data_IF_817949396198
#
_entry.id   IF_817949396198
#
_cell.length_a   1.000
_cell.length_b   1.000
_cell.length_c   1.000
_cell.angle_alpha   90.00
_cell.angle_beta   90.00
_cell.angle_gamma   90.00
#
_symmetry.space_group_name_H-M   'P 1'
#
loop_
_entity.id
_entity.type
_entity.pdbx_description
1 polymer ?
#
# COMPACT_ATOMS: atom_id res chain seq x y z
N UNK A 1 -19.19 12.33 3.17
CA UNK A 1 -18.74 12.63 1.93
C UNK A 1 -19.37 11.44 1.45
N UNK A 2 -18.62 10.28 1.68
CA UNK A 2 -18.06 8.48 1.05
C UNK A 2 -19.49 8.24 0.82
N UNK A 3 -21.06 8.06 2.34
CA UNK A 3 -22.04 7.51 1.75
C UNK A 3 -23.06 8.60 0.52
N UNK A 4 -22.70 10.02 0.11
CA UNK A 4 -23.40 10.62 -0.33
C UNK A 4 -22.43 10.16 -1.91
N UNK A 5 -21.43 10.18 -2.48
CA UNK A 5 -20.93 10.01 -3.26
C UNK A 5 -21.23 8.46 -3.30
N UNK A 6 -21.64 7.34 -3.06
CA UNK A 6 -21.53 5.92 -3.13
C UNK A 6 -23.17 5.65 -3.23
N UNK A 7 -24.18 6.67 -2.87
CA UNK A 7 -25.45 6.80 -3.19
C UNK A 7 -26.31 7.49 -4.26
N UNK A 8 -24.85 8.60 -4.91
CA UNK A 8 -25.06 9.11 -5.82
C UNK A 8 -25.60 8.33 -6.93
N UNK A 9 -27.13 8.79 -7.90
CA UNK A 9 -26.89 8.12 -9.08
C UNK A 9 -25.84 8.66 -10.25
N UNK A 10 -25.30 9.53 -10.38
CA UNK A 10 -24.29 10.07 -11.24
C UNK A 10 -23.48 11.11 -10.09
N UNK A 11 -21.99 10.82 -10.02
CA UNK A 11 -21.39 12.16 -9.36
C UNK A 11 -20.53 12.27 -10.71
N UNK A 12 -20.84 14.04 -10.93
CA UNK A 12 -20.21 14.55 -12.00
C UNK A 12 -18.80 15.16 -11.57
N UNK A 13 -17.17 15.16 -12.02
CA UNK A 13 -16.00 15.12 -12.05
C UNK A 13 -15.63 15.75 -12.94
N UNK A 14 -15.52 17.28 -12.51
CA UNK A 14 -14.74 18.60 -13.16
C UNK A 14 -13.11 18.00 -12.76
N UNK A 15 -12.36 17.31 -13.26
CA UNK A 15 -11.09 17.34 -13.29
C UNK A 15 -10.07 18.12 -13.55
N UNK A 16 -10.13 18.62 -14.54
CA UNK A 16 -9.47 19.96 -15.24
C UNK A 16 -9.68 20.85 -14.84
N UNK A 17 -10.90 21.00 -14.11
CA UNK A 17 -11.51 22.41 -13.07
C UNK A 17 -9.96 22.97 -12.20
N UNK A 18 -9.37 23.92 -12.64
CA UNK A 18 -8.69 24.59 -11.48
C UNK A 18 -9.82 24.63 -9.50
N UNK A 19 -10.62 25.12 -10.14
CA UNK A 19 -11.37 25.80 -9.32
C UNK A 19 -13.00 25.40 -9.36
N UNK A 20 -13.73 25.69 -8.58
CA UNK A 20 -15.05 26.01 -8.54
C UNK A 20 -15.94 26.78 -9.90
N UNK A 21 -15.35 27.20 -10.14
CA UNK A 21 -15.56 28.31 -11.27
C UNK A 21 -15.32 28.02 -13.01
N UNK A 22 -14.15 27.61 -12.96
CA UNK A 22 -13.85 26.94 -13.55
C UNK A 22 -15.10 26.13 -15.22
N UNK A 23 -16.29 26.25 -14.55
CA UNK A 23 -16.88 25.55 -15.66
C UNK A 23 -17.03 24.26 -16.42
N UNK A 24 -17.55 23.47 -17.05
CA UNK A 24 -17.35 22.28 -17.82
C UNK A 24 -17.64 22.71 -19.32
N UNK A 25 -16.41 22.55 -20.03
CA UNK A 25 -16.67 22.57 -20.92
C UNK A 25 -17.52 21.88 -22.59
N UNK A 26 -17.70 21.68 -23.61
CA UNK A 26 -18.18 21.69 -24.67
C UNK A 26 -19.65 20.98 -24.71
N UNK A 27 -20.23 21.98 -24.37
CA UNK A 27 -21.69 22.28 -24.12
C UNK A 27 -22.21 23.18 -25.20
N UNK A 28 -23.06 23.11 -26.35
CA UNK A 28 -23.38 23.53 -27.29
C UNK A 28 -23.96 25.30 -27.12
N UNK A 29 -23.46 26.30 -27.44
CA UNK A 29 -23.98 27.31 -27.23
C UNK A 29 -24.28 27.57 -26.11
N UNK A 30 -23.39 26.70 -24.67
CA UNK A 30 -23.45 27.36 -23.07
C UNK A 30 -21.99 27.38 -23.10
N UNK A 31 -20.60 26.34 -23.27
CA UNK A 31 -20.06 26.43 -22.75
C UNK A 31 -18.74 26.54 -24.12
N UNK A 32 -17.39 27.12 -23.89
CA UNK A 32 -16.29 26.75 -24.36
C UNK A 32 -16.38 25.47 -25.42
N UNK A 33 -15.89 25.24 -26.78
CA UNK A 33 -15.67 23.45 -27.24
C UNK A 33 -14.72 22.96 -26.27
N UNK A 34 -14.67 21.89 -26.41
CA UNK A 34 -13.83 20.52 -25.73
C UNK A 34 -12.76 20.65 -26.77
N UNK A 35 -11.27 20.96 -26.87
CA UNK A 35 -10.36 20.57 -28.18
C UNK A 35 -9.51 19.49 -27.64
N UNK A 36 -9.70 18.68 -28.85
CA UNK A 36 -9.06 17.41 -28.37
C UNK A 36 -8.18 16.80 -29.45
N UNK A 37 -6.61 16.79 -29.61
CA UNK A 37 -6.08 16.36 -30.96
C UNK A 37 -6.57 14.91 -31.01
N UNK A 38 -7.09 14.61 -32.47
CA UNK A 38 -7.28 13.14 -32.98
C UNK A 38 -6.25 12.84 -33.79
N UNK A 39 -4.95 11.97 -33.50
CA UNK A 39 -4.74 11.42 -34.56
C UNK A 39 -5.05 10.65 -35.55
N UNK A 40 -5.34 10.69 -37.05
CA UNK A 40 -6.48 10.32 -37.66
C UNK A 40 -5.78 9.68 -38.89
N UNK A 41 -5.84 7.95 -38.95
CA UNK A 41 -4.84 7.37 -39.95
C UNK A 41 -6.19 6.87 -41.13
N UNK A 42 -5.71 7.03 -42.37
CA UNK A 42 -6.70 6.87 -43.40
C UNK A 42 -6.20 5.11 -43.92
N UNK A 43 -6.84 4.36 -43.76
CA UNK A 43 -6.64 2.95 -44.38
C UNK A 43 -7.62 2.77 -45.68
N UNK A 44 -6.72 2.98 -47.26
CA UNK A 44 -7.43 3.31 -48.09
C UNK A 44 -8.72 4.72 -47.95
N UNK A 45 -9.67 4.08 -49.38
CA UNK A 45 -10.98 5.53 -48.99
C UNK A 45 -11.77 4.79 -48.06
N UNK A 46 -12.48 4.00 -47.30
CA UNK A 46 -13.53 4.15 -46.43
C UNK A 46 -12.80 3.92 -45.21
N UNK A 47 -11.93 3.27 -44.98
CA UNK A 47 -11.31 3.00 -43.44
C UNK A 47 -10.67 3.98 -42.53
N UNK A 48 -11.14 4.67 -41.70
CA UNK A 48 -10.72 6.08 -40.95
C UNK A 48 -10.36 5.44 -39.57
N UNK A 49 -9.14 5.44 -39.31
CA UNK A 49 -8.72 4.94 -37.72
C UNK A 49 -8.00 5.98 -36.87
N UNK A 50 -8.99 6.37 -35.84
CA UNK A 50 -8.54 7.06 -34.98
C UNK A 50 -7.57 6.96 -34.18
N UNK A 51 -6.50 7.00 -33.76
CA UNK A 51 -5.21 6.71 -33.02
C UNK A 51 -5.55 7.54 -31.77
N UNK A 52 -6.02 6.45 -30.69
CA UNK A 52 -5.48 6.62 -29.26
C UNK A 52 -4.96 7.48 -29.51
N UNK A 53 -5.02 8.76 -28.54
CA UNK A 53 -3.64 9.76 -28.10
C UNK A 53 -2.93 9.34 -26.99
N UNK A 54 -3.27 8.06 -26.30
CA UNK A 54 -2.11 8.04 -25.18
C UNK A 54 -1.14 7.54 -25.23
N UNK A 55 -0.13 8.38 -24.71
CA UNK A 55 1.10 8.33 -25.11
C UNK A 55 1.86 7.04 -24.06
N UNK A 56 2.62 5.93 -24.22
CA UNK A 56 3.34 5.28 -23.43
C UNK A 56 2.04 3.64 -23.19
N UNK A 57 2.48 3.47 -21.86
CA UNK A 57 2.06 2.76 -20.72
C UNK A 57 0.48 3.33 -20.06
N UNK A 58 0.45 4.63 -20.91
CA UNK A 58 -0.86 5.19 -19.90
C UNK A 58 -2.47 4.47 -20.78
N UNK A 59 -3.01 4.49 -19.82
CA UNK A 59 -4.31 3.47 -19.93
C UNK A 59 -5.49 5.30 -20.77
N UNK A 60 -5.00 6.43 -20.73
CA UNK A 60 -5.77 7.57 -20.33
C UNK A 60 -5.39 8.63 -20.84
N UNK A 61 -5.58 9.73 -21.50
CA UNK A 61 -5.26 11.17 -21.52
C UNK A 61 -6.10 11.83 -20.06
N UNK A 62 -5.39 12.23 -19.54
CA UNK A 62 -5.61 13.16 -18.40
C UNK A 62 -4.93 14.71 -18.15
N UNK A 63 -5.28 15.20 -17.75
CA UNK A 63 -4.91 16.59 -17.05
C UNK A 63 -3.69 16.62 -16.38
N UNK A 64 -2.22 16.59 -16.88
CA UNK A 64 -1.59 16.33 -15.98
C UNK A 64 -1.46 17.36 -14.63
N UNK A 65 -1.07 17.45 -13.70
CA UNK A 65 -0.92 18.19 -12.24
C UNK A 65 -2.47 18.56 -12.16
N UNK A 66 -3.56 17.74 -12.15
CA UNK A 66 -5.28 18.26 -12.06
C UNK A 66 -5.43 18.63 -10.43
N UNK A 67 -5.27 19.79 -10.44
CA UNK A 67 -5.78 20.45 -8.57
C UNK A 67 -6.80 19.81 -7.71
N UNK A 68 -8.09 18.96 -8.70
CA UNK A 68 -8.64 17.73 -8.24
C UNK A 68 -8.16 16.64 -7.66
N UNK A 69 -7.15 16.05 -9.02
CA UNK A 69 -6.27 15.01 -8.44
C UNK A 69 -5.60 15.33 -7.11
N UNK A 70 -4.64 16.67 -6.58
CA UNK A 70 -4.01 16.61 -5.94
C UNK A 70 -5.06 16.45 -4.77
N UNK A 71 -6.04 16.93 -4.25
CA UNK A 71 -6.44 17.57 -2.99
C UNK A 71 -7.10 15.82 -2.62
N UNK A 72 -7.31 15.76 -1.09
CA UNK A 72 -7.10 14.85 -0.46
C UNK A 72 -8.70 14.17 -0.11
N UNK A 73 -9.56 14.66 -0.06
CA UNK A 73 -11.10 14.35 0.05
C UNK A 73 -11.80 14.07 -0.95
N UNK A 74 -10.74 14.63 -2.69
CA UNK A 74 -11.33 14.17 -3.81
C UNK A 74 -11.56 12.37 -4.08
N UNK A 75 -10.03 12.20 -3.14
CA UNK A 75 -10.10 10.58 -2.98
C UNK A 75 -11.17 10.31 -2.90
N UNK A 76 -12.07 10.14 -1.76
CA UNK A 76 -12.72 9.04 -1.22
C UNK A 76 -14.47 9.76 -2.93
N UNK A 77 -14.33 10.84 -3.27
CA UNK A 77 -15.24 11.12 -4.09
C UNK A 77 -15.45 10.12 -4.77
N UNK A 78 -14.20 9.88 -5.91
CA UNK A 78 -13.26 9.17 -6.84
C UNK A 78 -14.03 7.29 -6.63
N UNK A 79 -13.26 7.22 -5.44
CA UNK A 79 -13.53 6.06 -4.95
C UNK A 79 -14.97 5.49 -4.58
N UNK A 80 -15.63 6.27 -4.37
CA UNK A 80 -16.91 5.96 -3.51
C UNK A 80 -18.21 5.61 -4.53
N UNK A 81 -17.75 6.55 -5.78
CA UNK A 81 -18.35 6.96 -7.13
C UNK A 81 -18.94 5.75 -7.73
N UNK A 82 -20.72 5.49 -7.49
CA UNK A 82 -20.51 4.11 -8.01
C UNK A 82 -20.77 4.05 -10.24
N UNK A 83 -20.85 5.06 -9.96
CA UNK A 83 -21.39 6.15 -11.82
C UNK A 83 -20.94 7.40 -11.70
N UNK A 84 -19.53 7.41 -12.54
CA UNK A 84 -19.18 8.53 -12.56
C UNK A 84 -18.98 9.54 -14.12
N UNK A 85 -18.69 10.04 -14.39
CA UNK A 85 -18.61 11.24 -15.41
C UNK A 85 -17.85 11.94 -15.84
N UNK A 86 -16.75 12.15 -15.79
CA UNK A 86 -15.19 12.40 -15.69
C UNK A 86 -15.23 13.58 -16.37
N UNK A 87 -14.49 14.55 -16.37
CA UNK A 87 -14.50 15.93 -17.01
C UNK A 87 -12.81 16.08 -16.69
N UNK A 88 -11.40 15.14 -17.93
CA UNK A 88 -10.36 15.58 -17.64
C UNK A 88 -9.79 15.25 -19.24
N UNK A 89 -8.81 16.47 -19.32
CA UNK A 89 -7.96 15.92 -20.52
C UNK A 89 -8.52 16.48 -21.49
N UNK A 90 -9.40 17.63 -21.78
CA UNK A 90 -10.70 17.78 -22.52
C UNK A 90 -11.30 17.12 -23.27
N UNK A 91 -11.61 15.65 -22.54
CA UNK A 91 -12.99 14.63 -23.22
C UNK A 91 -13.60 14.76 -21.93
N UNK A 92 -14.64 14.10 -22.15
CA UNK A 92 -15.46 13.03 -21.33
C UNK A 92 -15.41 11.69 -21.04
N UNK A 93 -15.27 11.26 -19.62
CA UNK A 93 -15.67 9.78 -19.63
C UNK A 93 -16.46 9.48 -18.84
N UNK A 94 -17.17 8.10 -18.92
CA UNK A 94 -18.05 7.36 -17.96
C UNK A 94 -17.31 6.44 -17.57
N UNK A 95 -17.27 6.13 -16.10
CA UNK A 95 -16.76 5.34 -15.44
C UNK A 95 -18.26 4.28 -14.69
N UNK A 96 -18.44 3.58 -14.87
CA UNK A 96 -18.83 2.55 -13.57
C UNK A 96 -18.87 0.94 -13.27
N UNK A 97 -19.37 0.89 -12.38
CA UNK A 97 -18.59 -1.09 -12.21
C UNK A 97 -18.77 -2.02 -13.67
N UNK A 98 -19.70 -1.67 -14.09
CA UNK A 98 -19.45 -2.65 -15.52
C UNK A 98 -18.40 -1.93 -16.42
N UNK A 99 -18.53 -0.84 -17.17
CA UNK A 99 -17.85 -0.61 -18.46
C UNK A 99 -17.33 1.28 -18.02
N UNK A 100 -16.33 1.26 -18.98
CA UNK A 100 -15.61 2.84 -19.29
C UNK A 100 -15.59 2.83 -20.48
N UNK A 101 -16.83 4.03 -20.75
CA UNK A 101 -17.13 4.60 -22.14
C UNK A 101 -16.35 6.16 -22.54
N UNK A 102 -16.01 6.01 -23.43
CA UNK A 102 -14.74 7.69 -23.89
C UNK A 102 -15.65 8.22 -24.78
N UNK A 103 -15.84 9.50 -24.97
CA UNK A 103 -16.68 10.63 -25.50
C UNK A 103 -15.69 9.90 -27.04
N UNK A 104 -14.73 9.92 -27.17
CA UNK A 104 -13.81 10.11 -28.75
C UNK A 104 -13.41 8.77 -28.92
N UNK A 105 -14.00 7.85 -28.40
CA UNK A 105 -13.37 6.35 -28.88
C UNK A 105 -14.44 5.35 -28.22
N UNK A 106 -14.52 4.46 -29.21
CA UNK A 106 -15.42 2.94 -28.77
C UNK A 106 -14.16 2.58 -28.42
N UNK A 107 -14.07 2.16 -27.47
CA UNK A 107 -13.32 0.24 -27.08
C UNK A 107 -14.18 -1.28 -27.50
N UNK A 108 -13.63 -1.85 -27.95
CA UNK A 108 -13.84 -2.98 -27.91
C UNK A 108 -14.42 -3.56 -26.49
N UNK A 109 -15.83 -4.33 -26.80
CA UNK A 109 -16.40 -4.59 -25.92
C UNK A 109 -15.42 -5.51 -24.61
N UNK A 110 -14.78 -6.40 -25.19
CA UNK A 110 -13.96 -7.42 -24.34
C UNK A 110 -12.97 -7.02 -23.71
N UNK A 111 -12.64 -5.47 -23.86
CA UNK A 111 -11.30 -4.68 -22.89
C UNK A 111 -12.40 -4.26 -21.51
N UNK A 112 -12.01 -5.30 -20.73
CA UNK A 112 -12.81 -5.19 -19.12
C UNK A 112 -11.58 -4.55 -18.40
N UNK A 113 -11.78 -3.44 -17.83
CA UNK A 113 -10.37 -2.53 -17.28
C UNK A 113 -10.74 -3.65 -15.99
N UNK A 114 -9.09 -3.42 -15.37
CA UNK A 114 -8.55 -4.10 -14.51
C UNK A 114 -9.35 -3.48 -13.10
N UNK A 115 -10.68 -4.35 -12.28
CA UNK A 115 -11.67 -3.46 -11.90
C UNK A 115 -11.00 -3.89 -10.43
N UNK A 116 -10.02 -3.79 -9.66
CA UNK A 116 -9.20 -4.50 -8.95
C UNK A 116 -10.13 -3.58 -7.39
N UNK A 117 -10.51 -2.38 -7.40
CA UNK A 117 -10.37 -1.63 -6.54
C UNK A 117 -12.27 -1.75 -6.34
N UNK A 118 -13.12 -2.15 -7.06
CA UNK A 118 -14.20 -2.38 -6.74
C UNK A 118 -14.70 -3.44 -5.94
N UNK A 119 -13.93 -4.51 -6.33
CA UNK A 119 -14.28 -5.28 -5.63
C UNK A 119 -13.33 -5.56 -3.74
N UNK A 120 -12.85 -4.52 -3.75
CA UNK A 120 -12.71 -4.22 -2.01
C UNK A 120 -14.03 -3.99 -1.00
N UNK A 121 -14.92 -3.69 -1.71
CA UNK A 121 -16.23 -3.32 -0.91
C UNK A 121 -17.02 -4.63 -0.82
N UNK A 122 -16.78 -5.65 -1.52
CA UNK A 122 -17.61 -6.73 -2.17
C UNK A 122 -16.82 -7.81 -1.52
N UNK A 123 -15.47 -8.04 -1.07
CA UNK A 123 -15.42 -9.23 -0.17
C UNK A 123 -14.79 -9.24 1.09
N UNK A 124 -15.39 -9.96 2.07
CA UNK A 124 -15.10 -10.59 3.57
C UNK A 124 -14.21 -10.58 3.96
N UNK A 125 -13.09 -10.95 2.58
CA UNK A 125 -11.75 -11.29 3.06
C UNK A 125 -10.67 -10.39 2.87
N UNK A 126 -9.77 -9.77 3.87
CA UNK A 126 -8.80 -8.68 3.67
C UNK A 126 -7.80 -9.02 2.68
N UNK A 127 -7.64 -7.88 1.47
CA UNK A 127 -7.08 -7.96 0.08
C UNK A 127 -5.97 -6.66 0.82
N UNK A 128 -4.76 -6.95 1.18
CA UNK A 128 -3.81 -6.19 1.53
C UNK A 128 -3.24 -5.33 0.08
N UNK A 129 -3.13 -6.35 -0.83
CA UNK A 129 -2.99 -5.54 -2.47
C UNK A 129 -3.68 -3.88 -2.21
N UNK A 130 -5.23 -4.51 -2.12
CA UNK A 130 -5.27 -3.12 -2.48
C UNK A 130 -5.77 -2.08 -1.42
N UNK A 131 -5.42 -2.52 -0.36
CA UNK A 131 -5.50 -1.66 0.56
C UNK A 131 -3.98 -0.86 1.01
N UNK A 132 -2.88 -1.24 -0.31
CA UNK A 132 -1.60 -0.89 -0.16
C UNK A 132 -1.79 0.06 -1.65
N UNK A 133 -2.65 -0.54 -2.29
CA UNK A 133 -2.84 0.50 -3.35
C UNK A 133 -3.86 1.80 -2.97
N UNK A 134 -4.69 1.81 -2.56
CA UNK A 134 -5.17 2.79 -1.44
C UNK A 134 -4.48 3.76 -0.66
N UNK A 135 -3.50 3.26 0.05
CA UNK A 135 -2.86 3.86 0.77
C UNK A 135 -1.53 4.72 -0.09
N UNK A 136 -1.43 3.78 -1.09
CA UNK A 136 -0.59 4.49 -1.78
C UNK A 136 -1.06 5.99 -2.65
N UNK A 137 -1.95 5.72 -3.23
CA UNK A 137 -3.13 6.59 -4.22
C UNK A 137 -3.04 7.89 -3.09
N UNK A 138 -3.53 7.29 -1.83
CA UNK A 138 -4.40 8.56 -1.06
C UNK A 138 -2.99 9.75 -0.95
N UNK A 139 -1.70 8.52 -0.08
CA UNK A 139 -0.51 9.17 0.43
C UNK A 139 -0.21 10.54 -0.61
N UNK A 140 -0.76 10.30 -2.04
CA UNK A 140 -0.11 11.00 -3.24
C UNK A 140 -0.77 12.42 -3.04
N UNK A 141 -2.01 12.15 -2.06
CA UNK A 141 -2.77 13.77 -2.18
C UNK A 141 -2.05 14.42 -1.44
N UNK A 142 -2.60 16.05 -1.44
CA UNK A 142 -2.48 16.74 -0.86
C UNK A 142 -3.20 17.61 0.41
N UNK A 143 -2.47 17.65 1.79
CA UNK A 143 -3.34 18.41 2.70
C UNK A 143 -3.30 19.05 3.08
N UNK A 144 -4.30 20.02 3.33
CA UNK A 144 -3.86 21.97 3.45
C UNK A 144 -3.66 21.72 5.22
N UNK A 145 -5.22 21.05 5.35
CA UNK A 145 -5.04 20.74 6.99
C UNK A 145 -4.74 19.48 7.28
N UNK A 146 -4.37 19.05 8.70
CA UNK A 146 -4.20 18.02 9.17
C UNK A 146 -5.55 17.10 9.54
N UNK A 147 -6.24 16.45 8.28
CA UNK A 147 -7.63 16.19 8.43
C UNK A 147 -7.49 15.02 7.70
N UNK A 148 -5.73 14.59 7.04
CA UNK A 148 -6.13 13.27 6.74
C UNK A 148 -6.73 11.94 7.25
N UNK A 149 -6.78 11.69 8.69
CA UNK A 149 -7.39 11.02 8.95
C UNK A 149 -8.56 11.03 8.62
N UNK A 150 -9.65 12.08 8.90
CA UNK A 150 -10.74 12.43 8.40
C UNK A 150 -11.06 12.10 7.39
N UNK A 151 -10.35 12.53 6.12
CA UNK A 151 -10.44 12.23 4.64
C UNK A 151 -10.28 10.87 4.38
N UNK A 152 -9.42 10.15 5.32
CA UNK A 152 -9.62 8.56 5.12
C UNK A 152 -10.94 7.80 5.50
N UNK A 153 -11.13 8.64 6.77
CA UNK A 153 -12.36 7.75 7.46
C UNK A 153 -13.19 7.01 6.83
N UNK A 154 -14.16 7.49 6.03
CA UNK A 154 -15.08 6.87 5.27
C UNK A 154 -14.50 5.58 4.61
N UNK A 155 -13.12 5.31 3.81
CA UNK A 155 -12.07 4.46 3.60
C UNK A 155 -11.97 3.21 4.64
N UNK A 156 -11.74 4.13 5.75
CA UNK A 156 -11.34 2.96 6.71
C UNK A 156 -12.79 2.85 6.87
N UNK A 157 -13.87 3.31 7.21
CA UNK A 157 -15.29 2.42 7.92
C UNK A 157 -15.70 1.68 6.93
N UNK A 158 -15.61 1.55 5.35
CA UNK A 158 -15.70 0.73 4.80
C UNK A 158 -14.73 -0.40 4.36
N UNK A 159 -13.84 -0.46 4.57
CA UNK A 159 -12.74 -1.23 4.65
C UNK A 159 -13.15 -2.38 5.94
N UNK A 160 -13.89 -1.70 7.13
CA UNK A 160 -13.80 -2.33 8.63
C UNK A 160 -14.55 -3.70 8.08
N UNK A 161 -15.36 -3.96 6.87
CA UNK A 161 -16.11 -4.92 7.08
C UNK A 161 -15.20 -6.31 6.36
N UNK A 162 -13.61 -6.21 6.32
CA UNK A 162 -13.07 -7.34 5.75
C UNK A 162 -11.52 -7.43 7.19
N UNK A 163 -12.10 -6.38 7.87
CA UNK A 163 -10.37 -6.57 8.69
C UNK A 163 -11.26 -6.05 10.20
N UNK A 164 -11.12 -7.47 10.87
CA UNK A 164 -11.81 -7.65 12.19
C UNK A 164 -10.90 -6.88 13.07
N UNK A 165 -11.74 -6.32 14.49
CA UNK A 165 -11.12 -4.93 15.60
C UNK A 165 -11.16 -3.92 14.59
N UNK A 166 -11.15 -3.49 13.45
CA UNK A 166 -11.37 -1.85 12.59
C UNK A 166 -9.98 -1.66 12.93
N UNK A 167 -10.44 -0.52 12.45
CA UNK A 167 -8.81 0.67 12.11
C UNK A 167 -8.50 1.87 13.48
N UNK A 168 -7.22 2.24 13.45
CA UNK A 168 -6.26 3.07 14.29
C UNK A 168 -5.72 3.43 13.18
N UNK A 169 -5.66 5.02 13.58
CA UNK A 169 -4.75 6.07 12.89
C UNK A 169 -4.60 5.54 11.09
N UNK A 170 -6.14 5.09 10.87
CA UNK A 170 -5.67 4.92 9.06
C UNK A 170 -5.69 3.66 8.57
N UNK A 171 -4.70 2.80 9.92
CA UNK A 171 -4.51 1.39 9.85
C UNK A 171 -5.58 0.45 10.40
N UNK A 172 -5.34 -0.59 9.78
CA UNK A 172 -5.95 -2.10 10.12
C UNK A 172 -5.73 -2.74 11.59
N UNK A 173 -6.41 -3.07 12.48
CA UNK A 173 -5.95 -3.74 13.67
C UNK A 173 -5.62 -5.12 13.91
N UNK A 174 -5.96 -5.60 12.81
CA UNK A 174 -5.94 -7.21 12.87
C UNK A 174 -4.75 -7.54 12.14
N UNK A 175 -3.91 -6.36 11.26
CA UNK A 175 -2.99 -6.79 10.04
C UNK A 175 -2.25 -5.23 10.87
N UNK A 176 -1.94 -4.65 11.61
CA UNK A 176 -1.37 -3.63 12.62
C UNK A 176 0.04 -3.67 11.96
N UNK A 177 1.44 -4.41 12.53
CA UNK A 177 2.35 -4.51 12.44
C UNK A 177 2.73 -4.71 10.70
N UNK A 178 1.98 -5.44 9.92
CA UNK A 178 2.21 -5.46 8.62
C UNK A 178 1.62 -4.13 7.59
N UNK A 179 0.60 -4.11 8.46
CA UNK A 179 0.16 -2.19 7.86
C UNK A 179 0.84 -1.27 7.97
N UNK A 180 1.86 -1.72 9.06
CA UNK A 180 3.18 -0.25 9.02
C UNK A 180 4.35 -0.64 8.35
N UNK A 181 3.98 -1.40 7.44
CA UNK A 181 5.34 -1.82 6.53
C UNK A 181 4.79 -1.21 5.22
N UNK A 182 3.68 -0.93 4.97
CA UNK A 182 3.38 -0.34 3.91
C UNK A 182 4.59 0.58 2.71
N UNK A 183 4.73 0.80 1.49
CA UNK A 183 5.88 1.21 0.80
C UNK A 183 5.02 1.89 -0.24
N UNK A 184 5.49 3.15 -0.59
CA UNK A 184 4.81 4.18 -1.70
C UNK A 184 5.27 3.25 -3.20
N UNK A 185 5.03 2.79 -4.10
CA UNK A 185 4.99 2.58 -5.66
C UNK A 185 6.57 2.01 -5.58
N UNK A 186 6.52 0.77 -5.66
CA UNK A 186 7.83 -0.11 -5.67
C UNK A 186 7.61 -1.58 -6.29
N UNK A 187 7.49 -2.02 -7.05
CA UNK A 187 7.16 -3.45 -7.74
C UNK A 187 7.33 -5.07 -6.70
N UNK A 188 8.47 -4.46 -6.17
CA UNK A 188 9.23 -5.67 -5.72
C UNK A 188 8.12 -5.67 -4.27
N UNK A 189 7.44 -4.80 -3.55
CA UNK A 189 7.00 -4.48 -2.63
C UNK A 189 5.15 -4.32 -2.54
N UNK A 190 4.75 -3.83 -3.78
CA UNK A 190 3.41 -4.14 -4.10
C UNK A 190 2.55 -5.77 -3.95
N UNK A 191 3.53 -6.61 -3.87
CA UNK A 191 2.68 -7.63 -3.92
C UNK A 191 3.30 -8.68 -2.28
N UNK A 192 1.81 -8.00 -1.51
CA UNK A 192 1.43 -8.61 -0.46
C UNK A 192 1.89 -10.03 -0.26
N UNK A 193 2.11 -11.33 -1.65
CA UNK A 193 2.45 -12.21 -1.24
C UNK A 193 3.90 -12.13 -0.84
N UNK A 194 4.13 -11.51 -0.42
CA UNK A 194 5.69 -11.17 0.36
C UNK A 194 5.73 -10.91 1.64
N UNK A 195 4.89 -10.89 1.96
CA UNK A 195 4.31 -9.53 3.63
C UNK A 195 4.18 -10.69 4.50
N UNK A 196 4.12 -11.87 4.18
CA UNK A 196 3.86 -13.29 5.59
C UNK A 196 4.77 -13.79 5.88
N UNK A 197 6.34 -13.35 6.12
CA UNK A 197 7.25 -13.47 6.89
C UNK A 197 7.96 -12.55 7.75
N UNK A 198 6.96 -11.58 8.02
CA UNK A 198 7.42 -11.11 9.30
C UNK A 198 6.82 -11.75 10.19
N UNK A 199 7.47 -11.06 11.50
CA UNK A 199 7.84 -11.91 12.78
C UNK A 199 7.24 -10.53 14.05
N UNK A 200 6.27 -10.55 14.42
CA UNK A 200 6.16 -9.03 15.82
C UNK A 200 6.99 -9.30 16.17
N UNK A 201 7.57 -7.92 16.87
CA UNK A 201 8.58 -7.89 17.37
C UNK A 201 7.92 -6.62 18.56
N UNK A 202 6.92 -5.86 18.67
CA UNK A 202 6.56 -4.89 18.95
C UNK A 202 5.10 -4.89 19.81
N UNK A 203 5.11 -4.25 19.96
CA UNK A 203 3.67 -4.28 20.95
C UNK A 203 3.32 -2.24 21.17
N UNK A 204 1.94 -2.37 19.75
CA UNK A 204 1.91 -0.96 19.88
C UNK A 204 0.82 -0.57 20.67
N UNK A 205 0.56 0.99 20.73
CA UNK A 205 -0.24 1.97 21.56
C UNK A 205 -0.62 2.66 20.94
N UNK A 206 -2.13 3.32 21.01
CA UNK A 206 -2.39 4.50 20.28
C UNK A 206 -2.98 5.30 21.28
N UNK A 207 -2.86 7.03 20.72
CA UNK A 207 -3.37 8.01 21.44
C UNK A 207 -3.91 9.19 20.87
N UNK A 208 -5.20 9.53 21.25
CA UNK A 208 -6.24 10.72 21.07
C UNK A 208 -5.32 11.90 21.03
N UNK A 209 -4.45 12.06 21.78
CA UNK A 209 -3.26 13.62 22.15
C UNK A 209 -1.98 12.57 22.50
N UNK A 210 -1.18 13.74 22.47
CA UNK A 210 0.30 13.15 23.17
C UNK A 210 -0.16 13.28 24.46
N UNK A 211 -0.90 13.27 25.42
CA UNK A 211 -1.39 13.69 26.87
C UNK A 211 -2.12 12.71 27.17
N UNK A 212 -2.91 12.46 26.37
CA UNK A 212 -4.37 11.12 26.36
C UNK A 212 -3.75 10.05 26.74
N UNK A 213 -3.95 9.22 27.63
CA UNK A 213 -3.86 7.31 28.31
C UNK A 213 -3.51 6.61 26.72
N UNK A 214 -3.00 5.98 27.16
CA UNK A 214 -2.24 5.09 26.08
C UNK A 214 -3.27 4.22 25.60
N UNK A 215 -4.21 3.31 24.96
CA UNK A 215 -4.54 2.15 24.76
C UNK A 215 -3.97 1.34 23.45
N UNK A 216 -4.03 0.08 24.24
CA UNK A 216 -3.61 -0.85 23.40
C UNK A 216 -4.67 -1.59 21.97
N UNK A 217 -3.56 -1.70 21.50
CA UNK A 217 -3.65 -2.20 20.45
C UNK A 217 -3.75 -3.75 19.81
N UNK A 218 -4.37 -4.39 19.52
CA UNK A 218 -4.94 -5.59 20.03
C UNK A 218 -4.96 -6.08 18.18
N UNK A 219 -4.11 -7.01 17.96
CA UNK A 219 -3.58 -7.13 16.85
C UNK A 219 -4.42 -9.24 16.44
N UNK A 220 -5.47 -9.48 16.25
CA UNK A 220 -6.60 -10.31 16.50
C UNK A 220 -5.60 -11.44 15.33
N UNK A 221 -5.01 -11.06 13.77
CA UNK A 221 -4.82 -11.78 13.08
C UNK A 221 -3.56 -13.10 13.54
N UNK A 222 -2.20 -12.30 14.50
CA UNK A 222 -1.16 -12.90 14.60
C UNK A 222 -1.72 -13.50 15.77
N UNK A 223 -2.31 -13.12 16.63
CA UNK A 223 -2.94 -14.41 18.02
C UNK A 223 -3.66 -15.34 17.34
N UNK A 224 -4.01 -15.59 16.26
CA UNK A 224 -5.38 -16.57 15.82
C UNK A 224 -4.28 -17.45 15.50
N UNK A 225 -3.10 -16.72 14.48
CA UNK A 225 -1.62 -17.17 13.99
C UNK A 225 -0.82 -18.68 14.76
N UNK A 226 -0.35 -17.70 16.39
CA UNK A 226 0.04 -18.59 17.27
C UNK A 226 -0.63 -19.45 17.68
N UNK A 227 -1.99 -19.21 17.90
CA UNK A 227 -3.07 -20.03 18.76
C UNK A 227 -3.42 -21.09 17.97
N UNK A 228 -3.32 -21.10 16.71
CA UNK A 228 -3.37 -22.08 15.22
C UNK A 228 -2.59 -22.72 15.23
N UNK A 229 -1.38 -22.56 14.98
CA UNK A 229 -0.22 -23.12 14.99
C UNK A 229 0.78 -23.60 16.17
N UNK A 230 0.24 -23.11 16.97
CA UNK A 230 0.83 -24.27 18.55
C UNK A 230 -0.15 -25.08 18.70
N UNK A 231 -0.47 -25.60 17.83
CA UNK A 231 -1.84 -27.05 17.82
C UNK A 231 -2.94 -27.16 18.69
N UNK A 232 -3.68 -25.84 19.03
CA UNK A 232 -4.73 -25.11 20.44
C UNK A 232 -5.98 -25.53 19.79
N UNK A 233 -6.15 -25.54 18.75
CA UNK A 233 -7.39 -24.98 18.39
C UNK A 233 -7.97 -26.34 16.74
N UNK A 234 -9.03 -26.82 16.98
CA UNK A 234 -9.74 -27.43 15.37
C UNK A 234 -9.93 -26.72 14.40
N UNK A 235 -10.11 -27.29 13.22
CA UNK A 235 -10.88 -26.38 12.03
C UNK A 235 -11.86 -25.45 12.89
N UNK A 236 -12.40 -24.19 13.17
CA UNK A 236 -13.17 -23.42 12.92
C UNK A 236 -14.46 -23.49 11.85
N UNK A 237 -15.78 -23.44 12.24
CA UNK A 237 -16.56 -22.99 11.67
C UNK A 237 -16.22 -22.07 10.14
N UNK A 238 -16.63 -22.24 9.03
CA UNK A 238 -16.71 -22.14 7.82
C UNK A 238 -15.48 -21.82 6.81
N UNK A 239 -14.53 -22.96 7.55
CA UNK A 239 -12.95 -23.55 6.89
C UNK A 239 -13.25 -24.86 6.93
N UNK A 240 -12.40 -25.37 5.94
CA UNK A 240 -12.25 -26.89 5.83
C UNK A 240 -10.85 -27.28 5.28
N UNK A 241 -10.38 -28.28 6.17
CA UNK A 241 -8.89 -28.58 6.19
C UNK A 241 -8.61 -29.71 5.04
N UNK A 242 -7.42 -29.44 4.21
CA UNK A 242 -6.83 -29.95 3.14
C UNK A 242 -5.22 -30.39 3.06
N UNK A 243 -4.64 -31.38 2.94
CA UNK A 243 -3.52 -31.91 3.42
C UNK A 243 -2.41 -30.85 2.12
N UNK A 244 -1.27 -31.07 2.34
CA UNK A 244 -0.35 -30.06 1.16
C UNK A 244 -0.11 -31.40 0.17
N UNK A 245 -0.23 -32.22 0.16
CA UNK A 245 -0.29 -33.25 -1.09
C UNK A 245 -0.84 -32.83 -2.28
N UNK A 246 -2.26 -32.30 -2.06
CA UNK A 246 -2.86 -31.87 -2.77
C UNK A 246 -2.60 -30.90 -3.83
N UNK A 247 -1.47 -30.55 -3.66
CA UNK A 247 -0.61 -29.11 -4.08
C UNK A 247 -1.77 -28.13 -4.12
N UNK A 248 -1.29 -27.46 -2.93
CA UNK A 248 -2.21 -26.10 -2.80
C UNK A 248 -2.14 -24.95 -3.39
N UNK A 249 -3.08 -24.16 -4.10
CA UNK A 249 -3.04 -22.99 -5.24
C UNK A 249 -2.41 -21.83 -4.07
N UNK A 250 -2.59 -22.46 -2.77
CA UNK A 250 -2.08 -20.99 -1.69
C UNK A 250 -1.22 -20.52 -2.34
N UNK A 251 -1.23 -19.05 -2.44
CA UNK A 251 -0.20 -18.41 -3.61
C UNK A 251 1.13 -17.75 -3.10
N UNK A 252 1.81 -18.37 -2.35
CA UNK A 252 2.53 -18.06 -1.15
C UNK A 252 3.34 -19.19 -0.66
N UNK A 253 4.97 -18.84 -0.42
CA UNK A 253 5.23 -20.14 0.56
C UNK A 253 4.57 -20.05 1.89
N UNK A 254 4.98 -21.11 2.53
CA UNK A 254 5.02 -21.14 3.85
C UNK A 254 5.07 -20.26 5.03
N UNK A 255 4.10 -19.69 6.32
CA UNK A 255 4.07 -18.84 6.50
C UNK A 255 5.89 -18.88 7.40
N UNK A 256 6.43 -19.84 7.87
CA UNK A 256 7.85 -20.59 8.48
C UNK A 256 8.34 -21.53 6.73
N UNK A 257 8.73 -21.10 6.21
CA UNK A 257 9.43 -22.04 4.97
C UNK A 257 10.43 -22.92 5.23
N UNK A 258 11.19 -22.70 6.49
CA UNK A 258 11.90 -23.51 7.05
C UNK A 258 11.16 -25.20 7.54
N UNK A 259 10.46 -24.45 8.23
CA UNK A 259 9.61 -25.66 8.47
C UNK A 259 7.82 -25.72 7.78
N UNK A 260 7.74 -26.23 6.90
CA UNK A 260 6.25 -25.77 6.41
C UNK A 260 5.20 -26.75 6.96
N UNK A 261 3.82 -26.01 6.83
CA UNK A 261 2.88 -26.75 7.26
C UNK A 261 2.37 -28.08 6.48
N UNK A 262 1.95 -29.20 7.43
CA UNK A 262 1.37 -30.05 6.80
C UNK A 262 0.27 -29.96 6.11
N UNK A 263 -0.77 -28.88 6.36
CA UNK A 263 -2.56 -28.34 6.19
C UNK A 263 -2.26 -27.28 5.75
N UNK A 264 -3.18 -27.13 4.73
CA UNK A 264 -3.79 -25.83 4.33
C UNK A 264 -5.49 -25.48 4.22
N UNK A 265 -6.14 -24.57 4.24
CA UNK A 265 -7.57 -24.29 5.09
C UNK A 265 -8.41 -23.57 3.63
N UNK A 266 -9.41 -23.76 3.31
CA UNK A 266 -10.33 -23.18 2.29
C UNK A 266 -11.29 -22.62 3.05
N UNK A 267 -11.86 -21.72 2.67
CA UNK A 267 -13.04 -20.83 3.56
C UNK A 267 -14.03 -21.66 2.83
N UNK A 268 -15.41 -22.02 3.11
CA UNK A 268 -17.04 -22.82 2.72
C UNK A 268 -17.63 -21.93 1.70
N UNK A 269 -17.24 -20.24 2.33
CA UNK A 269 -18.23 -19.06 1.18
C UNK A 269 -16.69 -18.88 -0.21
N UNK A 270 -17.41 -18.65 -1.18
CA UNK A 270 -17.20 -17.67 -2.06
C UNK A 270 -15.78 -16.31 -1.33
N UNK A 271 -15.14 -15.92 -1.94
CA UNK A 271 -14.22 -16.49 -3.21
C UNK A 271 -13.18 -17.79 -2.38
N UNK A 272 -13.49 -18.86 -2.61
CA UNK A 272 -12.39 -20.02 -1.97
C UNK A 272 -11.31 -20.10 -2.15
N UNK A 273 -10.93 -18.72 -1.66
CA UNK A 273 -9.37 -18.72 -1.08
C UNK A 273 -8.94 -19.59 -0.01
N UNK A 274 -7.36 -20.03 -0.57
CA UNK A 274 -6.64 -21.11 -0.07
C UNK A 274 -5.75 -20.19 1.17
N UNK A 275 -5.58 -20.49 2.51
CA UNK A 275 -4.59 -19.91 3.54
C UNK A 275 -4.02 -20.89 4.00
N UNK A 276 -2.75 -20.64 4.57
CA UNK A 276 -2.03 -21.15 5.59
C UNK A 276 -2.29 -21.73 7.03
N UNK A 277 -3.39 -20.67 7.34
CA UNK A 277 -4.26 -20.72 8.46
C UNK A 277 -5.52 -20.14 8.73
N UNK A 278 -6.69 -20.49 9.03
CA UNK A 278 -7.64 -19.99 9.38
C UNK A 278 -7.57 -18.71 9.84
N UNK A 279 -8.10 -17.20 8.86
CA UNK A 279 -7.96 -16.14 9.47
C UNK A 279 -9.28 -15.47 10.11
N UNK A 280 -9.35 -14.70 11.15
CA UNK A 280 -10.77 -13.76 11.96
C UNK A 280 -11.50 -13.28 10.29
N UNK A 281 -12.96 -13.72 10.46
CA UNK A 281 -13.51 -12.99 9.56
C UNK A 281 -14.81 -12.44 10.05
N UNK A 282 -14.93 -11.13 9.81
CA UNK A 282 -15.93 -10.04 10.56
C UNK A 282 -17.39 -10.80 10.21
N UNK A 283 -18.02 -10.84 10.93
CA UNK A 283 -19.70 -11.13 10.42
C UNK A 283 -20.25 -10.04 10.15
N UNK A 284 -20.88 -9.74 9.05
CA UNK A 284 -22.04 -8.87 8.51
C UNK A 284 -22.65 -8.16 9.75
N UNK A 285 -23.00 -8.48 11.23
CA UNK A 285 -23.27 -7.66 12.33
C UNK A 285 -22.45 -7.10 12.52
N UNK A 286 -21.25 -6.99 12.47
CA UNK A 286 -19.79 -7.03 13.19
C UNK A 286 -19.66 -5.40 13.03
N UNK A 287 -19.44 -4.41 14.07
CA UNK A 287 -19.27 -3.35 13.66
C UNK A 287 -18.05 -2.91 14.91
N UNK A 288 -16.80 -3.03 13.87
CA UNK A 288 -15.83 -2.20 14.56
C UNK A 288 -15.58 -0.68 14.35
N UNK A 289 -14.62 -0.18 15.74
CA UNK A 289 -14.57 1.36 15.42
C UNK A 289 -13.52 1.86 14.61
N UNK A 290 -13.38 3.02 13.88
CA UNK A 290 -12.65 4.10 13.29
C UNK A 290 -12.19 4.49 14.26
N UNK A 291 -11.42 4.79 14.59
CA UNK A 291 -10.36 5.28 16.11
C UNK A 291 -9.37 6.22 15.04
N UNK A 292 -10.36 7.67 14.96
CA UNK A 292 -9.09 8.69 14.82
C UNK A 292 -7.83 9.28 15.95
N UNK A 293 -7.27 8.56 16.16
CA UNK A 293 -5.84 8.06 16.93
C UNK A 293 -5.08 9.08 16.23
N UNK A 294 -4.10 10.06 16.25
CA UNK A 294 -3.17 10.55 15.54
C UNK A 294 -1.62 9.83 15.77
N UNK A 295 -2.12 9.75 17.21
CA UNK A 295 -0.80 8.70 17.31
C UNK A 295 -0.43 7.68 17.94
N UNK A 296 0.54 6.69 17.41
CA UNK A 296 0.62 5.97 18.27
C UNK A 296 2.17 5.25 19.14
N UNK A 297 2.35 4.89 19.45
CA UNK A 297 3.64 4.42 20.22
C UNK A 297 4.06 2.84 20.90
N UNK A 298 4.98 2.73 21.03
CA UNK A 298 6.05 1.68 21.37
C UNK A 298 7.20 1.82 21.71
N UNK A 299 7.85 0.70 22.61
CA UNK A 299 8.90 0.39 23.24
C UNK A 299 9.86 0.16 22.08
N UNK A 300 10.81 0.04 21.87
CA UNK A 300 11.65 -0.03 20.55
C UNK A 300 13.12 -0.01 20.38
N UNK A 301 14.14 -0.40 20.09
CA UNK A 301 15.45 0.08 19.79
C UNK A 301 15.73 0.27 18.34
N UNK A 302 16.50 1.72 18.93
CA UNK A 302 16.94 2.63 17.41
C UNK A 302 18.55 2.22 17.61
N UNK A 303 19.05 2.77 16.37
CA UNK A 303 20.21 2.50 15.86
C UNK A 303 20.72 4.05 14.83
N UNK A 304 22.18 4.39 14.58
CA UNK A 304 22.26 5.40 14.04
C UNK A 304 23.21 4.70 12.23
N UNK A 305 22.74 4.84 11.33
CA UNK A 305 23.67 4.01 10.07
C UNK A 305 23.15 5.29 9.01
N UNK A 306 24.17 5.09 7.70
CA UNK A 306 24.53 6.34 7.05
C UNK A 306 23.90 5.76 5.64
N UNK A 307 22.80 6.85 4.73
CA UNK A 307 22.60 6.45 3.49
C UNK A 307 23.58 7.06 2.89
N UNK A 308 23.70 6.22 2.07
CA UNK A 308 25.02 5.98 0.73
C UNK A 308 24.31 6.29 -0.79
N UNK A 309 24.73 5.14 -1.29
CA UNK A 309 24.47 5.05 -2.99
C UNK A 309 23.09 4.72 -3.28
N UNK A 310 22.62 5.12 -4.21
CA UNK A 310 21.61 4.74 -5.01
C UNK A 310 21.52 3.32 -6.25
N UNK A 311 20.56 1.98 -5.61
CA UNK A 311 21.36 0.69 -6.07
C UNK A 311 20.28 0.53 -7.20
N UNK A 312 19.54 1.22 -8.08
CA UNK A 312 18.58 1.08 -9.07
C UNK A 312 18.70 2.44 -9.91
N UNK A 313 19.07 2.50 -11.12
CA UNK A 313 18.70 3.24 -12.09
C UNK A 313 17.62 3.62 -12.33
N UNK A 314 16.52 4.64 -11.90
CA UNK A 314 15.21 5.53 -12.40
C UNK A 314 14.22 4.68 -13.50
N UNK A 315 13.53 3.04 -13.18
CA UNK A 315 12.58 3.33 -14.26
C UNK A 315 11.14 3.83 -13.81
N UNK A 316 11.17 5.24 -12.97
CA UNK A 316 9.99 5.90 -12.82
C UNK A 316 9.82 5.15 -11.51
N UNK A 317 10.11 4.67 -10.75
CA UNK A 317 10.20 3.86 -9.33
C UNK A 317 11.00 4.68 -8.27
N UNK A 318 10.34 4.72 -6.98
CA UNK A 318 11.37 6.03 -5.84
C UNK A 318 12.95 4.87 -5.48
N UNK A 319 13.88 5.85 -5.65
CA UNK A 319 15.49 5.35 -5.43
C UNK A 319 15.26 4.56 -3.89
N UNK A 320 15.66 3.16 -4.39
CA UNK A 320 16.34 2.86 -2.82
C UNK A 320 18.03 2.99 -2.74
N UNK A 321 18.03 2.94 -1.58
CA UNK A 321 19.64 3.70 -1.27
C UNK A 321 20.24 2.49 -0.44
N UNK A 322 21.35 2.33 -0.40
CA UNK A 322 22.21 1.55 0.56
C UNK A 322 22.18 2.50 1.66
N UNK A 323 22.28 1.62 2.35
CA UNK A 323 22.89 1.67 4.28
C UNK A 323 23.86 1.09 4.85
N UNK A 324 24.80 2.12 4.92
CA UNK A 324 26.33 1.65 5.76
C UNK A 324 26.30 1.88 7.15
N UNK A 325 27.69 0.97 7.60
CA UNK A 325 28.07 1.47 9.19
C UNK A 325 28.83 2.78 8.79
N UNK A 326 29.31 2.61 9.93
CA UNK A 326 30.58 4.59 10.21
C UNK A 326 31.63 3.68 9.46
N UNK A 327 32.37 2.88 9.18
CA UNK A 327 33.48 2.00 8.43
C UNK A 327 32.68 2.07 7.10
N UNK A 328 32.45 1.98 6.50
CA UNK A 328 31.90 1.89 5.22
C UNK A 328 31.12 0.86 5.20
N UNK A 329 31.03 0.20 5.71
CA UNK A 329 30.28 -1.46 5.43
C UNK A 329 29.21 -1.68 5.20
N UNK A 330 28.36 -2.23 3.82
CA UNK A 330 27.15 -2.30 3.61
C UNK A 330 26.15 -3.09 4.71
N UNK A 331 25.13 -2.58 5.29
CA UNK A 331 24.03 -3.31 6.40
C UNK A 331 22.80 -3.69 6.27
N UNK A 332 22.39 -2.80 4.56
CA UNK A 332 21.48 -2.96 4.21
C UNK A 332 20.64 -1.72 3.45
N UNK A 333 19.30 -1.52 3.68
CA UNK A 333 18.82 -0.65 2.16
C UNK A 333 17.77 0.23 2.66
N UNK A 334 17.52 1.36 2.64
CA UNK A 334 16.59 1.93 2.95
C UNK A 334 15.41 2.87 1.28
N UNK A 335 14.38 2.72 1.46
CA UNK A 335 13.27 3.29 0.89
C UNK A 335 12.93 4.76 1.65
N UNK A 336 13.32 5.68 0.67
CA UNK A 336 12.67 6.96 1.59
C UNK A 336 11.38 7.23 0.93
N UNK A 337 10.60 8.21 1.75
CA UNK A 337 9.21 8.59 1.30
C UNK A 337 9.19 9.92 0.81
N UNK A 338 9.92 11.02 0.84
CA UNK A 338 10.32 11.78 -0.07
C UNK A 338 10.98 11.50 -1.41
N UNK A 339 11.37 12.09 -1.80
CA UNK A 339 12.10 12.24 -3.90
C UNK A 339 13.08 12.92 -3.26
N UNK A 340 14.37 12.59 -3.69
CA UNK A 340 15.09 13.48 -3.36
C UNK A 340 15.97 14.05 -3.83
N UNK A 341 15.77 15.30 -3.60
CA UNK A 341 16.47 16.52 -4.08
C UNK A 341 17.45 16.52 -2.75
N UNK A 342 17.59 15.61 -1.83
CA UNK A 342 18.52 15.82 -0.72
C UNK A 342 19.63 15.01 -0.84
N UNK A 343 19.21 13.68 -1.90
CA UNK A 343 20.78 12.96 -2.33
C UNK A 343 21.20 13.49 -4.09
N UNK A 344 21.61 14.59 -4.18
CA UNK A 344 21.74 15.30 -5.95
C UNK A 344 23.19 14.77 -6.32
N UNK A 345 23.77 13.66 -5.69
CA UNK A 345 24.99 12.82 -6.27
C UNK A 345 25.15 11.88 -5.95
N UNK A 346 25.00 10.65 -7.20
CA UNK A 346 24.78 9.15 -6.94
C UNK A 346 26.35 8.39 -6.24
N UNK A 347 26.72 9.15 -5.61
CA UNK A 347 28.12 8.97 -4.94
C UNK A 347 28.37 9.04 -3.45
N UNK A 348 27.61 9.62 -2.95
CA UNK A 348 28.26 10.42 -1.67
C UNK A 348 27.30 9.96 -0.54
N UNK A 349 27.82 9.09 0.73
CA UNK A 349 27.55 8.90 1.91
C UNK A 349 26.77 10.38 2.49
N UNK A 350 25.86 10.37 3.40
CA UNK A 350 25.71 11.36 3.89
C UNK A 350 26.68 11.52 5.02
N UNK A 351 26.68 13.03 5.26
CA UNK A 351 27.69 13.20 6.12
C UNK A 351 27.12 13.23 7.62
N UNK A 352 25.86 12.89 8.05
CA UNK A 352 25.43 13.12 8.89
C UNK A 352 24.86 11.43 8.77
N UNK A 353 24.67 10.75 10.29
CA UNK A 353 23.81 9.33 10.32
C UNK A 353 21.90 9.66 10.45
N UNK A 354 21.72 9.14 10.20
CA UNK A 354 19.78 8.93 9.97
C UNK A 354 19.26 8.05 11.13
N UNK A 355 18.76 8.40 12.09
CA UNK A 355 17.86 7.28 12.80
C UNK A 355 16.90 6.02 12.74
N UNK A 356 17.29 5.24 12.66
CA UNK A 356 16.36 4.10 12.66
C UNK A 356 15.84 3.87 13.90
N UNK A 357 14.53 3.04 13.75
CA UNK A 357 13.87 1.92 14.88
C UNK A 357 13.27 0.78 14.33
N UNK A 358 13.72 -0.35 14.95
CA UNK A 358 13.59 -1.54 14.43
C UNK A 358 11.83 -1.37 14.83
N UNK A 359 11.27 -2.25 13.47
CA UNK A 359 9.44 -2.51 13.58
C UNK A 359 9.33 -4.02 13.54
N UNK A 360 9.96 -4.95 13.01
CA UNK A 360 9.86 -6.04 12.80
C UNK A 360 10.93 -7.12 12.53
N UNK A 361 10.96 -8.50 12.09
CA UNK A 361 11.90 -9.08 11.84
C UNK A 361 11.00 -9.65 10.29
N UNK A 362 11.93 -10.01 9.21
CA UNK A 362 11.63 -10.62 8.22
C UNK A 362 12.51 -11.69 7.70
N UNK A 363 12.17 -13.01 6.85
CA UNK A 363 12.87 -13.96 6.56
C UNK A 363 12.41 -14.33 4.98
N UNK A 364 13.38 -14.51 4.26
CA UNK A 364 13.12 -15.16 3.40
C UNK A 364 14.40 -15.85 2.31
N UNK A 365 14.16 -16.95 1.69
CA UNK A 365 15.47 -17.95 0.74
C UNK A 365 16.55 -16.62 -0.32
N UNK A 366 17.73 -17.23 0.54
CA UNK A 366 18.85 -16.35 -0.19
C UNK A 366 19.25 -16.81 -1.84
N UNK A 367 18.77 -17.86 -2.03
CA UNK A 367 19.67 -18.28 -3.30
C UNK A 367 18.64 -19.03 -4.13
N UNK A 368 17.12 -19.65 -3.75
CA UNK A 368 16.55 -20.31 -4.35
C UNK A 368 14.71 -19.98 -4.58
N UNK A 369 14.40 -18.54 -4.11
CA UNK A 369 13.15 -18.39 -4.76
C UNK A 369 13.11 -17.77 -6.40
N UNK A 370 12.08 -18.39 -7.13
CA UNK A 370 12.13 -18.73 -8.20
C UNK A 370 12.16 -17.36 -9.02
N UNK A 371 11.57 -16.30 -8.09
CA UNK A 371 11.20 -14.63 -9.06
C UNK A 371 11.15 -13.68 -7.91
N UNK A 372 11.69 -12.81 -8.56
CA UNK A 372 12.39 -11.68 -7.88
C UNK A 372 12.60 -11.35 -6.56
N UNK A 373 12.85 -12.07 -5.46
CA UNK A 373 13.22 -11.77 -4.04
C UNK A 373 13.19 -10.34 -3.45
N UNK A 374 13.41 -9.89 -2.31
CA UNK A 374 14.27 -8.67 -1.58
C UNK A 374 14.89 -7.58 -2.46
N UNK A 375 14.85 -7.18 -3.52
CA UNK A 375 16.38 -6.69 -4.32
C UNK A 375 17.85 -6.68 -3.96
N UNK A 376 17.91 -6.20 -2.63
CA UNK A 376 19.03 -6.03 -2.14
C UNK A 376 20.06 -7.64 -1.73
N UNK A 377 19.24 -8.64 -2.30
CA UNK A 377 19.76 -10.08 -2.02
C UNK A 377 20.85 -10.01 -3.19
N UNK A 378 20.46 -9.25 -4.37
CA UNK A 378 21.55 -9.31 -5.71
C UNK A 378 22.87 -8.33 -5.15
N UNK A 379 22.78 -7.46 -3.73
CA UNK A 379 23.53 -6.56 -3.98
C UNK A 379 25.23 -7.08 -3.83
N UNK A 380 26.38 -6.59 -4.07
CA UNK A 380 27.46 -6.93 -3.64
C UNK A 380 28.59 -7.06 -2.68
N UNK A 381 27.60 -5.96 -1.70
CA UNK A 381 28.81 -6.11 -0.59
C UNK A 381 27.67 -6.88 0.33
N UNK A 382 27.00 -7.12 -0.05
CA UNK A 382 25.94 -8.10 1.07
C UNK A 382 26.20 -9.25 1.32
N UNK A 383 26.50 -9.49 2.70
CA UNK A 383 27.04 -10.91 3.15
C UNK A 383 26.68 -12.15 2.99
N UNK A 384 26.58 -12.78 2.93
CA UNK A 384 25.89 -14.20 2.73
C UNK A 384 26.03 -15.24 3.77
N UNK A 385 25.13 -15.53 4.66
CA UNK A 385 25.36 -16.12 5.96
C UNK A 385 24.76 -17.57 6.03
N UNK A 386 23.78 -17.92 4.43
CA UNK A 386 23.36 -18.87 4.09
C UNK A 386 22.51 -19.19 3.75
N UNK A 387 21.55 -20.19 3.96
CA UNK A 387 20.29 -20.40 2.92
C UNK A 387 19.12 -19.36 3.02
N UNK A 388 18.78 -18.92 4.16
CA UNK A 388 18.26 -17.96 4.32
C UNK A 388 18.55 -16.13 4.82
N UNK A 389 17.99 -15.60 3.92
CA UNK A 389 17.92 -13.94 4.81
C UNK A 389 17.15 -13.33 5.57
N UNK A 390 17.51 -13.47 6.91
CA UNK A 390 17.38 -12.65 8.14
C UNK A 390 17.75 -11.15 7.86
N UNK A 391 16.51 -10.54 8.44
CA UNK A 391 16.39 -9.07 8.41
C UNK A 391 15.57 -7.85 9.59
N UNK A 392 15.99 -7.32 10.24
CA UNK A 392 14.99 -6.49 10.77
C UNK A 392 14.71 -5.29 9.35
N UNK A 393 13.21 -5.27 9.54
CA UNK A 393 12.24 -3.96 8.96
C UNK A 393 12.70 -2.68 9.86
N UNK A 394 13.37 -1.87 9.38
CA UNK A 394 13.85 -0.71 10.00
C UNK A 394 12.92 0.65 9.88
N UNK A 395 12.34 1.45 10.45
CA UNK A 395 11.70 3.12 9.95
C UNK A 395 12.87 4.05 10.46
N UNK A 396 12.98 4.85 9.25
CA UNK A 396 13.70 5.98 9.07
C UNK A 396 12.46 7.12 9.75
N UNK A 397 13.09 7.67 10.91
CA UNK A 397 12.13 8.59 11.70
C UNK A 397 13.45 10.09 12.07
N UNK A 398 12.27 10.98 12.11
CA UNK A 398 13.02 12.66 12.17
C UNK A 398 12.17 13.03 13.00
N UNK A 399 12.78 13.51 14.68
CA UNK A 399 11.87 14.59 15.60
C UNK A 399 11.47 15.73 15.68
N UNK A 400 9.81 15.77 15.51
CA UNK A 400 9.72 17.62 15.70
C UNK A 400 9.13 17.10 17.45
N UNK A 401 9.28 18.66 17.89
CA UNK A 401 8.87 18.68 19.61
C UNK A 401 8.41 17.39 20.01
N UNK A 402 8.91 15.93 19.72
CA UNK A 402 8.93 15.45 20.47
C UNK A 402 8.07 13.43 20.03
N UNK A 403 7.61 14.35 18.88
CA UNK A 403 6.38 13.20 18.04
C UNK A 403 7.99 12.99 16.54
N UNK A 404 7.59 11.66 16.91
CA UNK A 404 8.82 11.01 15.39
C UNK A 404 7.82 11.14 14.30
N UNK A 405 8.40 11.09 13.20
CA UNK A 405 7.78 11.58 11.70
C UNK A 405 8.24 10.47 10.84
N UNK A 406 7.91 9.46 10.73
CA UNK A 406 8.60 8.34 9.40
C UNK A 406 8.57 9.37 8.22
N UNK A 407 10.04 8.89 7.77
CA UNK A 407 10.60 9.32 6.54
C UNK A 407 11.47 8.41 5.49
N UNK A 408 10.93 7.29 5.74
CA UNK A 408 11.53 5.91 5.15
C UNK A 408 11.27 4.72 5.91
N UNK A 409 11.40 3.78 5.04
CA UNK A 409 11.56 2.06 5.49
C UNK A 409 12.46 1.54 4.82
N UNK A 410 13.27 0.62 5.38
CA UNK A 410 14.12 -0.18 5.01
C UNK A 410 14.39 -1.37 5.67
N UNK A 411 15.42 -2.13 5.36
CA UNK A 411 15.73 -3.53 5.59
C UNK A 411 17.08 -3.50 5.91
N UNK A 412 17.71 -4.36 7.28
CA UNK A 412 19.00 -4.30 8.00
C UNK A 412 18.98 -5.48 8.30
N UNK A 413 20.16 -6.54 7.19
CA UNK A 413 20.51 -7.71 8.06
C UNK A 413 20.54 -7.90 9.69
N UNK A 414 19.97 -8.83 9.56
CA UNK A 414 20.01 -9.44 11.30
C UNK A 414 21.07 -9.11 12.25
N UNK A 415 21.64 -9.78 11.79
CA UNK A 415 23.46 -10.13 12.44
C UNK A 415 24.25 -8.94 12.34
N UNK A 416 24.04 -7.84 11.42
CA UNK A 416 24.49 -6.69 11.15
C UNK A 416 23.67 -5.79 12.23
N UNK A 417 22.61 -5.48 12.15
CA UNK A 417 21.60 -5.23 13.16
C UNK A 417 22.12 -5.13 14.49
N UNK A 418 22.34 -6.18 14.65
CA UNK A 418 22.65 -6.67 16.17
C UNK A 418 23.86 -6.59 16.74
N UNK A 419 24.24 -6.50 16.03
CA UNK A 419 25.94 -5.95 16.06
C UNK A 419 26.35 -4.51 16.35
N UNK A 420 25.29 -3.82 15.79
CA UNK A 420 25.25 -1.93 16.22
C UNK A 420 24.61 -1.74 17.70
N UNK A 421 25.35 -0.62 17.80
CA UNK A 421 24.95 0.19 18.89
C UNK A 421 23.49 0.60 19.13
N UNK A 422 22.81 -0.19 19.51
CA UNK A 422 21.40 -0.25 19.56
C UNK A 422 21.02 0.40 20.98
N UNK A 423 19.93 1.44 21.10
CA UNK A 423 19.82 1.80 22.41
C UNK A 423 18.43 1.83 22.43
N UNK A 424 17.59 1.51 23.55
CA UNK A 424 15.61 1.75 23.79
C UNK A 424 15.09 2.74 23.43
N UNK A 425 14.16 3.30 22.75
CA UNK A 425 13.77 4.20 22.85
C UNK A 425 12.40 3.95 22.79
N UNK A 426 11.63 5.21 23.78
CA UNK A 426 9.95 5.57 23.56
C UNK A 426 9.66 5.96 22.54
N UNK A 427 9.25 5.65 21.61
CA UNK A 427 8.51 5.84 20.20
C UNK A 427 7.30 7.06 20.77
N UNK A 428 6.73 7.95 19.83
CA UNK A 428 6.23 8.29 19.63
C UNK A 428 5.72 8.79 18.28
N UNK A 429 5.33 8.29 17.16
CA UNK A 429 4.79 8.65 16.13
C UNK A 429 3.67 9.28 15.66
N UNK A 430 3.51 10.20 15.08
CA UNK A 430 2.53 10.85 14.65
C UNK A 430 2.08 11.57 13.06
#
# INVERSE_FOLDING_TARGET
>A
MAAICANASVTILAVQGENANSGLKGFRGVSQPRDIDQIIHRLGTEVTVAQNPIRGNELERATDNSVWKARGWTYQEHLFARRKLIFDGDSIRWECSANIWREHTELSHDLKPLRVIYRLFESSIPDLRVLTTILHDYNRRSFTYPDALNAFSGIASTLGASFEGGFVSGLPTALFDLALLWLPNTPDFTQPTRMQRVVRLLSWKYHETLEAPRKQIHVSIFAHKESYLGAQIRCPPGWTQHHTSENPEAIYEAPDPRSPPLWFYRNTQPPKLEFWYPIPLPRPEDLFPNTLAPYISCRTQRAWLFAAEEILPNNGYRPTVSLRDQVGTWVGVLLPHDKLSMFGRPHRMLADPIELVEIAIGLCRDATSPWPGPIEIRHPDRIKTGQWYEYYWVMWIEWIEGVAYRKGLGRVCKHVWESQDRKPVDLMLG
#
